data_IF_648188160915
#
_entry.id   IF_648188160915
#
_cell.length_a   1.000
_cell.length_b   1.000
_cell.length_c   1.000
_cell.angle_alpha   90.00
_cell.angle_beta   90.00
_cell.angle_gamma   90.00
#
_symmetry.space_group_name_H-M   'P 1'
#
loop_
_entity.id
_entity.type
_entity.pdbx_description
1 polymer ?
#
# COMPACT_ATOMS: atom_id res chain seq x y z
N UNK A 1 5.38 -22.60 7.43
CA UNK A 1 4.80 -21.79 7.14
C UNK A 1 3.13 -21.57 7.55
N UNK A 2 2.65 -20.55 7.95
CA UNK A 2 1.64 -20.23 9.42
C UNK A 2 1.08 -18.35 8.67
N UNK A 3 1.86 -17.79 8.13
CA UNK A 3 1.45 -16.74 7.75
C UNK A 3 0.43 -16.82 6.69
N UNK A 4 0.60 -17.38 5.85
CA UNK A 4 -0.35 -17.31 4.39
C UNK A 4 -2.05 -18.62 4.71
N UNK A 5 -2.18 -18.51 5.89
CA UNK A 5 -3.66 -19.63 6.10
C UNK A 5 -4.94 -18.78 6.22
N UNK A 6 -5.51 -18.87 4.89
CA UNK A 6 -6.49 -17.97 4.85
C UNK A 6 -7.80 -18.27 5.77
N UNK A 7 -7.98 -19.66 6.40
CA UNK A 7 -8.66 -19.77 7.17
C UNK A 7 -8.78 -19.56 8.50
N UNK A 8 -7.85 -18.61 9.20
CA UNK A 8 -7.55 -18.37 10.14
C UNK A 8 -7.93 -17.05 9.84
N UNK A 9 -7.79 -15.92 8.47
CA UNK A 9 -8.32 -14.99 8.49
C UNK A 9 -9.79 -14.57 8.47
N UNK A 10 -10.24 -15.33 7.58
CA UNK A 10 -11.77 -15.69 7.85
C UNK A 10 -12.39 -16.12 8.75
N UNK A 11 -11.48 -16.76 10.21
CA UNK A 11 -12.34 -16.66 11.41
C UNK A 11 -11.99 -15.86 12.24
N UNK A 12 -11.16 -14.96 11.91
CA UNK A 12 -10.66 -14.02 12.79
C UNK A 12 -11.63 -12.69 12.11
N UNK A 13 -12.10 -12.80 10.37
CA UNK A 13 -12.66 -11.53 10.14
C UNK A 13 -14.38 -12.15 10.99
N UNK A 14 -14.60 -13.10 11.15
CA UNK A 14 -16.03 -13.32 11.63
C UNK A 14 -16.35 -12.66 12.95
N UNK A 15 -14.96 -13.44 13.61
CA UNK A 15 -15.31 -13.33 15.20
C UNK A 15 -15.01 -11.58 15.00
N UNK A 16 -14.34 -10.76 14.43
CA UNK A 16 -14.06 -9.09 14.45
C UNK A 16 -15.51 -8.41 14.06
N UNK A 17 -15.99 -9.06 13.18
CA UNK A 17 -17.47 -8.44 12.39
C UNK A 17 -18.66 -8.86 13.68
N UNK A 18 -18.71 -9.73 13.90
CA UNK A 18 -19.93 -10.13 15.64
C UNK A 18 -19.23 -10.14 16.91
N UNK A 19 -18.51 -9.20 16.85
CA UNK A 19 -18.19 -8.05 18.48
C UNK A 19 -18.56 -7.36 18.44
N UNK A 20 -18.53 -6.86 16.75
CA UNK A 20 -19.01 -5.48 17.13
C UNK A 20 -20.63 -5.20 16.55
N UNK A 21 -20.91 -4.57 17.33
CA UNK A 21 -22.71 -4.31 17.75
C UNK A 21 -23.31 -3.11 16.73
N UNK A 22 -23.15 -3.58 15.20
CA UNK A 22 -23.30 -2.85 14.20
C UNK A 22 -22.18 -1.27 13.83
N UNK A 23 -21.05 -1.92 14.56
CA UNK A 23 -19.92 -0.53 13.89
C UNK A 23 -19.12 -0.83 12.89
N UNK A 24 -18.80 -0.41 11.88
CA UNK A 24 -18.20 -0.74 10.19
C UNK A 24 -16.74 -1.27 10.88
N UNK A 25 -16.78 -2.35 10.10
CA UNK A 25 -15.32 -2.85 10.45
C UNK A 25 -14.58 -3.30 9.08
N UNK A 26 -13.22 -3.09 9.06
CA UNK A 26 -12.40 -2.51 7.65
C UNK A 26 -11.20 -3.36 8.58
N UNK A 27 -10.90 -4.54 7.24
CA UNK A 27 -9.90 -5.17 7.52
C UNK A 27 -8.85 -5.20 6.27
N UNK A 28 -7.33 -5.10 6.49
CA UNK A 28 -6.28 -5.33 5.29
C UNK A 28 -5.73 -5.83 5.65
N UNK A 29 -4.97 -6.87 4.58
CA UNK A 29 -3.92 -7.69 4.53
C UNK A 29 -2.58 -7.32 4.23
N UNK A 30 -1.53 -7.14 4.71
CA UNK A 30 0.01 -7.59 4.41
C UNK A 30 -0.02 -8.72 3.38
N UNK A 31 0.36 -8.92 1.98
CA UNK A 31 0.55 -9.85 0.73
C UNK A 31 1.34 -9.27 0.10
N UNK A 32 2.75 -9.59 0.06
CA UNK A 32 3.54 -8.93 -0.85
C UNK A 32 4.58 -10.05 -1.88
N UNK A 33 4.34 -9.80 -3.25
CA UNK A 33 3.51 -8.74 -3.76
C UNK A 33 1.85 -9.29 -3.46
N UNK A 34 1.59 -7.91 -3.47
CA UNK A 34 0.19 -7.47 -3.33
C UNK A 34 -0.88 -8.54 -4.23
N UNK A 35 -1.89 -9.02 -3.98
CA UNK A 35 -2.87 -9.86 -4.28
C UNK A 35 -4.41 -9.92 -4.39
N UNK A 36 -4.79 -9.02 -5.23
CA UNK A 36 -6.78 -8.93 -5.32
C UNK A 36 -7.43 -10.06 -4.80
N UNK A 37 -6.60 -11.60 -5.20
CA UNK A 37 -7.30 -12.46 -4.96
C UNK A 37 -7.95 -12.15 -3.37
N UNK A 38 -7.11 -12.01 -2.67
CA UNK A 38 -6.98 -12.24 -0.93
C UNK A 38 -8.07 -11.20 -0.31
N UNK A 39 -8.90 -10.57 -1.28
CA UNK A 39 -9.68 -9.54 -0.72
C UNK A 39 -11.14 -9.89 -1.42
N UNK A 40 -12.26 -9.63 -0.56
CA UNK A 40 -13.60 -9.95 -0.46
C UNK A 40 -14.49 -9.76 -2.19
N UNK A 41 -13.97 -8.49 -2.37
CA UNK A 41 -14.69 -8.66 -4.01
C UNK A 41 -13.77 -10.06 -4.58
N UNK A 42 -13.32 -10.59 -5.05
CA UNK A 42 -13.01 -12.02 -5.36
C UNK A 42 -12.82 -12.88 -4.85
N UNK A 43 -13.77 -13.18 -3.41
CA UNK A 43 -13.90 -14.28 -2.13
C UNK A 43 -13.16 -14.76 -1.46
N UNK A 44 -12.30 -13.49 -0.98
CA UNK A 44 -11.42 -13.62 0.08
C UNK A 44 -11.55 -12.99 1.15
N UNK A 45 -10.46 -13.49 2.54
CA UNK A 45 -10.46 -13.21 3.25
C UNK A 45 -10.81 -11.75 4.59
N UNK A 46 -10.29 -10.60 3.58
CA UNK A 46 -9.98 -9.18 3.77
C UNK A 46 -10.41 -8.44 3.10
N UNK A 47 -11.38 -7.08 3.35
CA UNK A 47 -11.63 -6.23 2.73
C UNK A 47 -10.52 -5.50 1.43
N UNK A 48 -9.19 -5.86 2.07
CA UNK A 48 -8.61 -4.62 1.16
C UNK A 48 -6.59 -5.49 1.05
N UNK A 49 -5.69 -5.11 0.42
CA UNK A 49 -4.86 -5.86 0.88
C UNK A 49 -3.47 -4.28 0.53
N UNK A 50 -2.61 -3.92 0.96
CA UNK A 50 -1.47 -3.00 1.08
C UNK A 50 -1.22 -3.01 -0.21
N UNK A 51 -0.70 -2.02 -1.42
CA UNK A 51 -0.14 -1.76 -2.44
C UNK A 51 1.66 -1.97 -2.75
N UNK A 52 2.06 -2.55 -2.64
CA UNK A 52 3.41 -2.51 -2.57
C UNK A 52 4.37 -2.43 -3.69
N UNK A 53 3.03 -2.47 -4.62
CA UNK A 53 3.67 -1.93 -6.05
C UNK A 53 3.27 -0.29 -6.16
N UNK A 54 2.43 0.18 -5.30
CA UNK A 54 1.67 2.19 -5.10
C UNK A 54 3.07 2.81 -4.77
N UNK A 55 3.94 1.97 -3.25
CA UNK A 55 5.03 2.37 -2.91
C UNK A 55 5.49 2.54 -3.79
N UNK A 56 6.55 1.51 -4.62
CA UNK A 56 7.47 0.75 -5.25
C UNK A 56 7.35 2.22 -6.05
N UNK A 57 6.54 2.23 -7.53
CA UNK A 57 6.47 3.39 -8.57
C UNK A 57 6.58 4.59 -8.05
N UNK A 58 5.70 5.26 -6.94
CA UNK A 58 5.58 6.48 -6.83
C UNK A 58 6.96 6.66 -6.40
N UNK A 59 7.35 6.02 -4.72
CA UNK A 59 8.44 6.41 -4.33
C UNK A 59 9.66 6.66 -5.47
N UNK A 60 9.65 6.00 -6.52
CA UNK A 60 10.82 5.95 -7.53
C UNK A 60 10.36 6.99 -8.15
N UNK A 61 9.31 7.19 -8.92
CA UNK A 61 8.51 8.63 -9.51
C UNK A 61 9.57 9.94 -8.95
N UNK A 62 9.23 9.77 -7.20
CA UNK A 62 9.36 10.97 -6.47
C UNK A 62 10.97 11.33 -6.41
N UNK A 63 11.74 9.83 -6.27
CA UNK A 63 13.34 9.77 -6.36
C UNK A 63 13.93 10.58 -7.73
N UNK A 64 13.86 10.15 -8.80
CA UNK A 64 13.80 10.03 -10.02
C UNK A 64 12.61 10.45 -11.11
N UNK A 65 11.92 11.59 -11.47
CA UNK A 65 11.04 12.04 -12.13
C UNK A 65 11.25 11.72 -13.82
N UNK A 66 12.20 11.02 -14.10
CA UNK A 66 12.54 10.24 -15.57
C UNK A 66 11.91 9.27 -15.25
N UNK A 67 11.03 8.67 -14.47
CA UNK A 67 10.78 7.10 -14.25
C UNK A 67 9.12 7.32 -14.42
N UNK A 68 8.74 8.87 -14.44
CA UNK A 68 7.11 9.33 -14.38
C UNK A 68 6.92 8.39 -15.43
N UNK A 69 5.46 7.70 -15.38
CA UNK A 69 4.76 6.87 -16.74
C UNK A 69 3.18 7.13 -16.10
N UNK A 70 2.48 7.74 -16.89
CA UNK A 70 1.57 7.88 -16.58
C UNK A 70 0.75 6.87 -16.49
N UNK A 71 0.98 6.21 -17.42
CA UNK A 71 -0.77 4.63 -17.22
C UNK A 71 -0.21 4.09 -16.20
N UNK A 72 0.89 3.99 -16.04
CA UNK A 72 1.54 3.38 -14.91
C UNK A 72 0.77 3.82 -13.89
N UNK A 73 0.99 4.94 -13.26
CA UNK A 73 0.26 5.63 -12.20
C UNK A 73 -1.13 5.63 -12.12
N UNK A 74 -1.48 5.50 -13.44
CA UNK A 74 -3.41 5.59 -13.37
C UNK A 74 -3.71 3.89 -12.98
N UNK A 75 -2.88 3.17 -13.54
CA UNK A 75 -2.72 1.86 -13.83
C UNK A 75 -3.07 1.36 -11.93
N UNK A 76 -2.19 1.69 -10.73
CA UNK A 76 -1.79 1.87 -9.83
C UNK A 76 -2.69 2.54 -8.87
N UNK A 77 -3.38 3.37 -9.01
CA UNK A 77 -4.35 4.11 -8.48
C UNK A 77 -5.41 3.66 -8.73
N UNK A 78 -6.05 2.96 -9.78
CA UNK A 78 -7.19 2.23 -10.50
C UNK A 78 -7.91 1.17 -9.54
N UNK A 79 -7.10 0.18 -8.61
CA UNK A 79 -7.93 -0.69 -7.95
C UNK A 79 -8.07 -0.08 -6.63
N UNK A 80 -9.06 -0.24 -6.69
CA UNK A 80 -10.28 -0.13 -5.34
C UNK A 80 -9.79 -0.64 -3.98
N UNK A 81 -9.71 -1.89 -4.34
CA UNK A 81 -9.26 -3.08 -2.49
C UNK A 81 -8.03 -3.37 -2.56
N UNK A 82 -7.35 -1.98 -3.78
CA UNK A 82 -5.80 -1.87 -2.57
C UNK A 82 -5.64 -0.54 -2.14
N UNK A 83 -5.04 -0.71 -0.85
CA UNK A 83 -4.95 0.61 -0.15
C UNK A 83 -3.27 0.93 -0.30
N UNK A 84 -3.36 1.96 -0.65
CA UNK A 84 -2.08 3.10 -1.38
C UNK A 84 -1.40 3.94 -0.32
N UNK A 85 -0.44 3.66 -0.23
CA UNK A 85 1.71 4.04 1.04
C UNK A 85 2.35 4.35 0.34
N UNK A 86 2.56 5.59 0.96
CA UNK A 86 4.29 5.75 0.69
C UNK A 86 5.32 5.77 1.52
N UNK A 87 4.67 5.61 2.97
CA UNK A 87 5.50 5.52 3.99
C UNK A 87 4.79 4.49 4.50
N UNK A 88 5.59 3.11 5.39
CA UNK A 88 5.03 2.59 6.43
C UNK A 88 6.24 2.38 7.41
N UNK A 89 6.15 1.40 8.61
CA UNK A 89 7.20 1.19 9.53
C UNK A 89 8.47 -0.14 8.76
N UNK A 90 8.46 -0.02 7.93
CA UNK A 90 9.38 -1.36 7.15
C UNK A 90 10.22 -0.93 6.09
N UNK A 91 9.83 0.74 6.20
CA UNK A 91 10.96 0.96 4.65
C UNK A 91 11.49 2.33 5.11
N UNK A 92 12.40 2.78 4.58
CA UNK A 92 13.33 3.83 4.82
C UNK A 92 11.98 4.97 4.37
N UNK A 93 12.20 6.55 5.35
CA UNK A 93 11.62 7.41 4.42
C UNK A 93 11.88 7.83 3.50
N UNK A 94 11.00 8.54 2.97
CA UNK A 94 10.97 8.62 1.38
C UNK A 94 11.65 10.48 1.53
N UNK A 95 12.15 11.15 2.10
CA UNK A 95 12.87 12.02 2.45
C UNK A 95 14.35 11.64 2.48
N UNK A 96 14.68 10.73 3.37
CA UNK A 96 16.02 10.04 3.20
C UNK A 96 16.15 9.39 1.71
N UNK A 97 15.29 9.06 1.38
CA UNK A 97 15.72 8.37 0.11
C UNK A 97 15.73 9.22 -1.26
N UNK A 98 15.20 10.32 -0.96
CA UNK A 98 15.20 11.12 -2.44
C UNK A 98 16.24 11.98 -2.45
N UNK A 99 17.23 12.10 -0.77
CA UNK A 99 18.09 12.58 -0.49
C UNK A 99 19.81 11.92 -1.31
N UNK A 100 19.12 10.46 -0.77
CA UNK A 100 20.40 9.32 -0.80
C UNK A 100 20.55 8.83 -2.01
N UNK A 101 19.38 8.32 -3.07
CA UNK A 101 19.24 8.07 -4.11
C UNK A 101 18.90 8.80 -5.51
N UNK A 102 17.90 10.12 -5.29
CA UNK A 102 17.58 11.39 -5.78
C UNK A 102 19.07 12.26 -6.35
N UNK A 103 19.79 12.32 -5.13
CA UNK A 103 21.04 14.33 -4.64
C UNK A 103 19.99 14.68 -5.02
N UNK A 104 18.82 14.91 -4.27
CA UNK A 104 18.05 15.82 -4.24
C UNK A 104 17.70 16.22 -2.83
N UNK A 105 17.97 17.74 -2.84
CA UNK A 105 18.34 18.51 -1.56
C UNK A 105 17.02 19.48 -1.24
N UNK A 106 16.98 19.91 0.10
CA UNK A 106 16.02 21.20 0.33
C UNK A 106 14.90 21.67 0.12
N UNK A 107 14.67 22.45 -0.80
CA UNK A 107 13.43 22.96 -1.30
C UNK A 107 12.41 22.17 -2.26
N UNK A 108 13.53 21.37 -3.38
CA UNK A 108 12.99 20.46 -4.17
C UNK A 108 13.24 19.42 -3.71
N UNK A 109 13.70 18.74 -2.63
CA UNK A 109 13.41 17.32 -1.92
C UNK A 109 11.84 17.44 -0.89
N UNK A 110 11.95 18.91 -0.38
CA UNK A 110 10.65 19.33 0.29
C UNK A 110 9.12 19.60 -0.27
N UNK A 111 9.33 19.61 -1.48
CA UNK A 111 8.52 19.97 -2.27
C UNK A 111 7.87 18.58 -3.17
N UNK A 112 8.70 17.46 -3.12
CA UNK A 112 8.55 15.59 -3.84
C UNK A 112 8.21 15.27 -2.27
N UNK A 113 8.75 15.12 -1.43
CA UNK A 113 8.19 14.66 0.18
C UNK A 113 6.60 15.03 0.16
N UNK A 114 6.05 16.16 0.07
CA UNK A 114 5.22 16.51 0.34
C UNK A 114 3.83 16.60 -1.02
N UNK A 115 4.67 16.31 -2.09
CA UNK A 115 3.48 15.57 -2.92
C UNK A 115 3.07 14.35 -2.67
N UNK A 116 4.08 13.49 -2.09
CA UNK A 116 4.07 12.33 -1.42
C UNK A 116 3.58 11.93 0.05
N UNK A 117 3.07 12.83 0.30
CA UNK A 117 2.41 12.84 1.86
C UNK A 117 1.55 13.83 2.38
#
# INVERSE_FOLDING_TARGET
KQMDNYNILYELDHVGRSSRRNQPFFTQAEHVPEKVDITKANKGPVDACWSSTFHGIVSDVLINQKKFELDSIKYIISEKNLVNYLACHDNERLIYLIGHLGKTFDNDAFQRVRLGT
#
